data_IF_956464836044
#
_entry.id   IF_956464836044
#
_cell.length_a   1.000
_cell.length_b   1.000
_cell.length_c   1.000
_cell.angle_alpha   90.00
_cell.angle_beta   90.00
_cell.angle_gamma   90.00
#
_symmetry.space_group_name_H-M   'P 1'
#
loop_
_entity.id
_entity.type
_entity.pdbx_description
1 polymer ?
#
# COMPACT_ATOMS: atom_id res chain seq x y z
N UNK A 1 -2.69 -37.09 -56.83
CA UNK A 1 -3.92 -37.40 -56.00
C UNK A 1 -3.95 -37.56 -54.90
N UNK A 2 -4.98 -36.17 -55.03
CA UNK A 2 -6.28 -36.05 -55.08
C UNK A 2 -6.89 -37.26 -53.77
N UNK A 3 -7.73 -37.18 -52.87
CA UNK A 3 -8.64 -35.70 -52.55
C UNK A 3 -9.01 -36.00 -50.94
N UNK A 4 -9.14 -34.86 -50.39
CA UNK A 4 -9.94 -34.56 -49.22
C UNK A 4 -11.29 -34.17 -49.64
N UNK A 5 -12.35 -34.70 -48.39
CA UNK A 5 -13.44 -35.13 -48.72
C UNK A 5 -13.84 -34.20 -47.19
N UNK A 6 -14.78 -33.53 -47.18
CA UNK A 6 -15.87 -32.87 -47.23
C UNK A 6 -17.58 -33.15 -46.37
N UNK A 7 -17.21 -32.58 -45.32
CA UNK A 7 -18.65 -32.29 -44.81
C UNK A 7 -18.65 -31.07 -44.34
N UNK A 8 -19.09 -29.93 -45.19
CA UNK A 8 -20.21 -29.39 -45.91
C UNK A 8 -21.50 -29.67 -45.04
N UNK A 9 -21.77 -29.23 -44.16
CA UNK A 9 -22.33 -27.48 -45.05
C UNK A 9 -22.50 -26.50 -44.13
N UNK A 10 -22.54 -25.13 -44.40
CA UNK A 10 -23.18 -23.97 -45.43
C UNK A 10 -24.06 -23.89 -44.50
N UNK A 11 -24.46 -22.71 -44.35
CA UNK A 11 -24.74 -21.50 -45.66
C UNK A 11 -24.98 -20.07 -45.19
N UNK A 12 -24.71 -19.06 -45.37
CA UNK A 12 -25.04 -18.06 -45.81
C UNK A 12 -26.08 -17.16 -44.93
N UNK A 13 -25.60 -15.93 -44.28
CA UNK A 13 -26.32 -14.64 -44.71
C UNK A 13 -25.51 -13.69 -44.38
N UNK A 14 -25.04 -13.77 -46.12
CA UNK A 14 -24.35 -12.35 -46.64
C UNK A 14 -25.69 -11.36 -46.43
N UNK A 15 -25.46 -10.24 -46.18
CA UNK A 15 -26.02 -9.04 -46.19
C UNK A 15 -26.33 -7.82 -45.09
N UNK A 16 -25.82 -6.67 -45.74
CA UNK A 16 -26.28 -5.45 -45.71
C UNK A 16 -26.93 -5.05 -44.76
N UNK A 17 -27.16 -3.71 -43.78
CA UNK A 17 -28.38 -3.48 -43.48
C UNK A 17 -27.89 -2.36 -42.00
N UNK A 18 -28.11 -0.84 -42.70
CA UNK A 18 -28.10 -0.10 -41.52
C UNK A 18 -29.47 0.07 -41.10
N UNK A 19 -29.68 -0.63 -39.91
CA UNK A 19 -30.58 0.43 -39.57
C UNK A 19 -30.57 0.08 -37.77
N UNK A 20 -30.56 1.69 -37.18
CA UNK A 20 -30.86 1.99 -35.97
C UNK A 20 -32.33 1.57 -35.18
N UNK A 21 -32.46 1.87 -33.97
CA UNK A 21 -33.54 2.23 -33.37
C UNK A 21 -33.28 2.17 -31.50
N UNK A 22 -33.09 2.79 -30.87
CA UNK A 22 -33.87 3.50 -29.87
C UNK A 22 -33.18 2.06 -28.58
N UNK A 23 -33.49 2.37 -26.89
CA UNK A 23 -34.01 2.64 -25.90
C UNK A 23 -33.64 1.94 -25.05
N UNK A 24 -32.99 2.15 -23.84
CA UNK A 24 -33.27 2.20 -22.37
C UNK A 24 -32.75 2.82 -21.80
N UNK A 25 -33.28 4.01 -20.71
CA UNK A 25 -32.96 5.04 -20.45
C UNK A 25 -32.72 4.46 -18.50
N UNK A 26 -31.65 4.53 -18.05
CA UNK A 26 -31.40 4.73 -17.28
C UNK A 26 -31.22 6.45 -16.52
N UNK A 27 -31.81 6.81 -15.64
CA UNK A 27 -31.78 7.97 -15.10
C UNK A 27 -31.13 8.31 -13.67
N UNK A 28 -29.84 8.20 -13.21
CA UNK A 28 -29.03 8.68 -12.35
C UNK A 28 -29.41 9.80 -11.96
N UNK A 29 -30.45 10.19 -10.77
CA UNK A 29 -30.12 11.78 -10.14
C UNK A 29 -29.00 12.08 -10.14
N UNK A 30 -28.55 13.44 -10.27
CA UNK A 30 -27.16 14.24 -9.75
C UNK A 30 -28.05 15.21 -8.69
N UNK A 31 -27.97 14.88 -7.58
CA UNK A 31 -28.06 15.31 -6.17
C UNK A 31 -26.71 16.62 -6.13
N UNK A 32 -26.86 17.77 -6.59
CA UNK A 32 -26.16 18.63 -6.46
C UNK A 32 -26.82 19.26 -5.60
N UNK A 33 -26.20 19.20 -4.33
CA UNK A 33 -26.65 20.71 -3.24
C UNK A 33 -25.42 21.42 -3.22
N UNK A 34 -25.36 22.89 -3.52
CA UNK A 34 -24.90 23.72 -2.25
C UNK A 34 -24.12 24.13 -2.61
N UNK A 35 -23.75 25.29 -4.02
CA UNK A 35 -22.89 26.59 -3.59
C UNK A 35 -22.58 26.88 -2.31
N UNK A 36 -21.62 27.61 -1.88
CA UNK A 36 -20.51 28.80 -0.73
C UNK A 36 -19.48 28.99 -1.25
N UNK A 37 -19.91 30.16 -1.52
CA UNK A 37 -18.52 31.06 -2.02
C UNK A 37 -17.91 31.52 -0.82
N UNK A 38 -16.45 31.52 -1.36
CA UNK A 38 -15.35 32.81 -1.07
C UNK A 38 -14.07 32.14 -1.47
N UNK A 39 -13.56 33.12 -2.19
CA UNK A 39 -12.04 33.62 -3.07
C UNK A 39 -11.21 33.22 -1.88
N UNK A 40 -9.94 32.71 -2.73
CA UNK A 40 -8.23 32.64 -2.65
C UNK A 40 -7.92 31.52 -3.32
N UNK A 41 -6.68 32.20 -5.04
CA UNK A 41 -5.92 31.60 -5.21
C UNK A 41 -5.23 30.41 -4.24
N UNK A 42 -5.00 29.08 -4.22
CA UNK A 42 -4.30 28.76 -4.22
C UNK A 42 -3.58 27.15 -5.08
N UNK A 43 -2.14 26.42 -4.98
CA UNK A 43 -2.11 26.09 -6.22
C UNK A 43 -2.39 24.38 -5.47
N UNK A 44 -2.84 23.28 -6.92
CA UNK A 44 -3.26 21.99 -6.49
C UNK A 44 -1.72 21.22 -5.89
N UNK A 45 -2.01 20.78 -4.30
CA UNK A 45 -1.37 20.26 -3.42
C UNK A 45 -2.11 18.71 -3.76
N UNK A 46 -1.44 17.79 -4.61
CA UNK A 46 -2.28 16.39 -4.94
C UNK A 46 -2.68 15.66 -3.70
N UNK A 47 -3.90 15.85 -3.99
CA UNK A 47 -4.93 15.21 -2.44
C UNK A 47 -4.44 13.62 -2.84
N UNK A 48 -3.54 13.08 -2.23
CA UNK A 48 -3.95 11.65 -2.03
C UNK A 48 -5.31 10.59 -1.79
N UNK A 49 -5.36 10.20 -3.29
CA UNK A 49 -6.45 9.20 -3.02
C UNK A 49 -6.41 7.60 -2.69
N UNK A 50 -6.72 8.00 -1.23
CA UNK A 50 -6.73 6.64 -0.59
C UNK A 50 -7.86 5.57 -1.39
N UNK A 51 -7.81 4.56 -2.55
CA UNK A 51 -8.50 4.09 -2.65
C UNK A 51 -8.62 2.63 -1.92
N UNK A 52 -9.66 2.89 -1.00
CA UNK A 52 -10.45 1.82 -0.15
C UNK A 52 -11.49 0.46 -0.63
N UNK A 53 -10.07 -0.57 -0.67
CA UNK A 53 -11.01 -1.50 -1.06
C UNK A 53 -12.15 -1.94 0.05
N UNK A 54 -13.20 -3.08 -0.45
CA UNK A 54 -14.02 -3.23 0.38
C UNK A 54 -13.75 -4.01 1.49
N UNK A 55 -14.04 -3.33 3.20
CA UNK A 55 -13.61 -4.12 4.03
C UNK A 55 -14.23 -5.37 4.36
N UNK A 56 -13.67 -6.58 4.08
CA UNK A 56 -14.09 -7.87 4.61
C UNK A 56 -14.56 -7.50 6.20
N UNK A 57 -15.35 -7.81 7.01
CA UNK A 57 -16.32 -7.77 7.93
C UNK A 57 -15.69 -8.13 9.65
N UNK A 58 -14.38 -9.18 9.56
CA UNK A 58 -13.58 -9.94 10.07
C UNK A 58 -12.21 -8.86 9.85
N UNK A 59 -11.94 -8.19 9.30
CA UNK A 59 -10.30 -8.15 9.32
C UNK A 59 -10.26 -5.90 9.74
N UNK A 60 -9.33 -5.63 10.76
CA UNK A 60 -8.88 -4.51 11.11
C UNK A 60 -8.78 -3.66 9.79
N UNK A 61 -9.30 -2.08 10.03
CA UNK A 61 -9.27 -1.62 8.82
C UNK A 61 -7.68 -1.42 8.67
N UNK A 62 -7.22 -1.15 7.32
CA UNK A 62 -6.04 -0.47 7.17
C UNK A 62 -5.34 0.60 7.63
N UNK A 63 -4.57 0.64 8.24
CA UNK A 63 -4.04 2.39 9.14
C UNK A 63 -3.77 2.93 8.58
N UNK A 64 -3.81 4.47 8.95
CA UNK A 64 -3.79 5.19 8.37
C UNK A 64 -2.25 5.81 8.00
N UNK A 65 -1.84 6.54 7.04
CA UNK A 65 -1.07 7.47 6.86
C UNK A 65 -0.27 8.47 8.03
N UNK A 66 -1.11 8.14 9.40
CA UNK A 66 -0.84 8.85 10.18
C UNK A 66 -0.57 8.38 11.12
N UNK A 67 -1.58 7.36 11.08
CA UNK A 67 -0.93 5.47 12.39
C UNK A 67 0.27 5.51 11.92
N UNK A 68 0.72 5.19 10.95
CA UNK A 68 1.53 4.79 10.16
C UNK A 68 2.94 5.36 10.32
N UNK A 69 3.25 6.62 10.46
CA UNK A 69 3.71 7.92 10.71
C UNK A 69 4.27 7.63 12.08
N UNK A 70 3.09 7.65 13.17
CA UNK A 70 3.27 7.77 14.61
C UNK A 70 4.37 6.73 14.81
N UNK A 71 3.67 5.21 14.33
CA UNK A 71 4.08 4.23 14.82
C UNK A 71 6.07 4.19 14.00
N UNK A 72 5.94 4.49 12.85
CA UNK A 72 7.48 4.62 12.10
C UNK A 72 8.30 5.57 13.19
N UNK A 73 7.73 6.47 14.02
CA UNK A 73 8.43 7.78 14.54
C UNK A 73 8.68 7.01 15.99
N UNK A 74 7.75 6.42 16.39
CA UNK A 74 7.98 5.37 17.74
C UNK A 74 9.01 4.27 17.52
N UNK A 75 8.94 3.58 16.02
CA UNK A 75 10.08 2.95 16.53
C UNK A 75 11.12 3.12 15.83
N UNK A 76 11.44 4.71 15.22
CA UNK A 76 12.87 4.74 15.37
C UNK A 76 13.31 5.93 16.09
N UNK A 77 12.37 6.03 17.27
CA UNK A 77 12.74 6.54 18.60
C UNK A 77 13.28 6.31 19.20
N UNK A 78 14.90 6.87 20.14
CA UNK A 78 15.43 5.94 20.80
C UNK A 78 15.44 5.93 22.60
N UNK A 79 14.27 6.71 22.78
CA UNK A 79 13.69 7.10 23.56
C UNK A 79 12.30 5.83 24.38
N UNK A 80 11.91 5.53 23.29
CA UNK A 80 10.87 4.14 23.18
C UNK A 80 11.58 2.65 23.38
N UNK A 81 10.78 2.40 24.77
CA UNK A 81 11.61 0.78 25.00
C UNK A 81 11.74 -0.29 24.20
N UNK A 82 12.53 -0.83 23.56
CA UNK A 82 12.60 -1.90 23.07
C UNK A 82 11.31 -2.69 22.60
N UNK A 83 10.71 -3.07 24.10
CA UNK A 83 9.81 -4.32 24.00
C UNK A 83 8.66 -3.37 23.45
N UNK A 84 7.78 -2.15 23.21
CA UNK A 84 6.91 -1.60 22.62
C UNK A 84 7.59 -1.68 21.26
N UNK A 85 8.51 -1.52 20.73
CA UNK A 85 8.50 -1.69 19.25
C UNK A 85 8.90 -3.63 18.58
N UNK A 86 8.47 -4.47 19.83
CA UNK A 86 8.84 -5.52 19.26
C UNK A 86 7.24 -6.08 18.71
N UNK A 87 6.65 -5.03 18.82
CA UNK A 87 4.92 -5.92 18.18
C UNK A 87 4.44 -5.23 16.77
N UNK A 88 5.24 -4.80 16.21
CA UNK A 88 5.69 -3.67 15.07
C UNK A 88 5.95 -4.48 14.03
N UNK A 89 7.10 -5.65 14.00
CA UNK A 89 7.61 -6.48 13.16
C UNK A 89 7.48 -8.18 13.24
N UNK A 90 7.00 -8.66 12.54
CA UNK A 90 6.66 -10.38 12.72
C UNK A 90 8.58 -10.55 13.46
N UNK A 91 8.36 -11.81 14.34
CA UNK A 91 9.56 -12.57 14.59
C UNK A 91 10.32 -11.74 15.42
N UNK A 92 9.98 -10.42 15.17
CA UNK A 92 11.40 -9.35 16.25
C UNK A 92 11.57 -9.86 17.63
N UNK A 93 10.59 -10.52 18.35
CA UNK A 93 11.07 -11.30 19.65
C UNK A 93 12.28 -12.07 19.88
N UNK A 94 12.95 -12.10 18.64
CA UNK A 94 13.87 -13.39 18.93
C UNK A 94 14.79 -12.20 18.09
N UNK A 95 15.14 -11.35 18.30
CA UNK A 95 15.98 -10.42 19.10
C UNK A 95 15.59 -8.79 19.25
N UNK A 96 15.34 -8.89 20.42
CA UNK A 96 15.43 -7.61 21.77
C UNK A 96 15.55 -6.54 21.42
N UNK A 97 16.95 -6.69 20.87
CA UNK A 97 18.04 -5.45 20.80
C UNK A 97 18.15 -4.68 19.36
N UNK A 98 17.72 -5.28 18.63
CA UNK A 98 17.35 -4.82 16.83
C UNK A 98 16.64 -3.44 16.99
N UNK A 99 15.98 -2.82 17.62
CA UNK A 99 14.99 -1.55 17.82
C UNK A 99 15.89 -0.68 18.42
N UNK A 100 16.81 -1.22 19.18
CA UNK A 100 17.34 0.00 19.86
C UNK A 100 18.82 0.10 18.63
N UNK A 101 19.03 -0.58 18.38
CA UNK A 101 20.17 -0.46 17.47
C UNK A 101 20.15 -0.13 15.99
N UNK A 102 19.12 -0.37 15.62
CA UNK A 102 18.31 0.72 14.37
C UNK A 102 17.75 2.04 14.69
N UNK A 103 17.29 2.41 15.78
CA UNK A 103 16.59 3.41 16.03
C UNK A 103 18.20 4.58 16.56
N UNK A 104 19.69 3.93 17.00
CA UNK A 104 20.42 4.90 16.76
C UNK A 104 21.11 5.15 15.73
N UNK A 105 21.32 3.63 14.82
CA UNK A 105 21.67 4.10 13.21
C UNK A 105 20.83 4.88 12.69
N UNK A 106 19.83 4.96 12.75
CA UNK A 106 18.72 5.88 11.81
C UNK A 106 19.45 7.95 12.26
N UNK A 107 19.28 7.55 13.75
CA UNK A 107 19.85 8.54 14.23
C UNK A 107 21.09 9.27 13.76
N UNK A 108 22.15 8.37 13.65
CA UNK A 108 23.46 8.59 13.46
C UNK A 108 23.34 8.71 12.09
N UNK A 109 22.52 8.18 11.21
CA UNK A 109 22.43 8.94 9.77
C UNK A 109 21.93 9.89 9.25
N UNK A 110 20.85 10.67 10.27
CA UNK A 110 20.69 11.84 10.06
C UNK A 110 19.27 11.83 9.29
N UNK A 111 18.57 10.65 9.34
CA UNK A 111 17.99 10.13 8.11
C UNK A 111 16.34 10.78 8.86
N UNK A 112 15.63 11.02 7.79
CA UNK A 112 13.91 11.36 7.85
C UNK A 112 13.31 10.44 7.23
N UNK A 113 12.25 10.12 7.79
CA UNK A 113 10.90 8.67 7.12
C UNK A 113 10.13 9.63 7.23
N UNK A 114 9.10 9.64 6.06
CA UNK A 114 8.33 9.77 6.13
C UNK A 114 6.71 9.16 5.04
N UNK A 115 5.59 8.24 5.98
CA UNK A 115 4.81 7.58 5.30
C UNK A 115 4.10 8.14 4.64
N UNK A 116 3.72 8.58 3.44
CA UNK A 116 3.30 9.64 2.36
C UNK A 116 2.06 8.70 2.06
N UNK A 117 1.66 7.24 1.69
CA UNK A 117 0.64 6.85 1.51
C UNK A 117 0.64 4.89 2.13
N UNK A 118 -1.09 4.73 2.08
CA UNK A 118 -1.15 3.45 2.21
C UNK A 118 -2.44 3.11 0.75
N UNK A 119 -2.14 1.85 0.90
CA UNK A 119 -2.54 1.05 -0.29
C UNK A 119 -2.77 -0.15 0.36
N UNK A 120 -4.59 -0.69 0.37
CA UNK A 120 -4.67 -2.18 1.02
C UNK A 120 -5.36 -2.95 -0.38
N UNK A 121 -4.43 -3.77 -0.21
CA UNK A 121 -4.77 -5.01 -0.92
C UNK A 121 -5.51 -6.33 -0.23
N UNK A 122 -7.42 -6.18 -0.43
CA UNK A 122 -7.55 -7.16 0.41
C UNK A 122 -6.57 -7.17 2.13
N UNK A 123 -6.63 -8.76 2.10
CA UNK A 123 -5.75 -8.79 3.33
C UNK A 123 -4.12 -8.53 3.43
N UNK A 124 -3.50 -8.22 2.40
CA UNK A 124 -2.33 -6.82 2.33
C UNK A 124 -2.02 -5.75 2.69
N UNK A 125 -2.29 -5.22 3.19
CA UNK A 125 -1.35 -3.31 2.61
C UNK A 125 0.06 -3.34 2.76
N UNK A 126 0.16 -1.80 1.66
CA UNK A 126 1.59 -1.67 1.61
C UNK A 126 1.71 -0.09 1.86
N UNK A 127 2.72 0.20 2.56
CA UNK A 127 2.58 1.40 2.88
C UNK A 127 3.98 2.42 1.95
N UNK A 128 2.83 3.41 1.71
CA UNK A 128 4.48 4.01 0.36
C UNK A 128 4.99 4.61 1.35
N UNK A 129 6.37 5.12 1.94
CA UNK A 129 7.37 6.12 1.97
C UNK A 129 8.20 6.78 1.55
N UNK A 130 8.88 7.86 1.54
CA UNK A 130 9.94 8.19 1.78
C UNK A 130 11.00 8.54 2.10
N UNK A 131 12.48 8.24 2.54
CA UNK A 131 13.24 7.83 3.26
C UNK A 131 14.35 9.55 2.74
N UNK A 132 14.64 10.28 3.42
CA UNK A 132 15.45 11.29 3.20
C UNK A 132 17.07 10.96 3.84
N UNK A 133 18.06 10.88 3.46
CA UNK A 133 19.59 10.59 3.80
C UNK A 133 20.16 11.90 3.23
N UNK A 134 21.07 12.30 3.94
CA UNK A 134 21.96 13.30 3.36
C UNK A 134 21.23 14.57 2.71
N UNK A 135 20.09 15.00 2.82
CA UNK A 135 19.10 15.47 1.67
C UNK A 135 18.57 14.93 0.45
N UNK A 136 19.24 13.48 0.12
CA UNK A 136 18.77 12.69 -0.71
C UNK A 136 17.39 11.78 -0.81
N UNK A 137 16.20 12.28 -1.26
CA UNK A 137 14.78 11.42 -0.83
C UNK A 137 14.88 10.04 -1.50
N UNK A 138 14.25 8.92 -1.07
CA UNK A 138 14.90 7.56 -1.38
C UNK A 138 13.07 7.22 -1.26
N UNK A 139 11.99 6.95 -2.22
CA UNK A 139 10.81 6.58 -1.80
C UNK A 139 11.24 5.09 -1.51
N UNK A 140 9.87 4.33 -0.35
CA UNK A 140 10.28 3.20 -0.15
C UNK A 140 8.89 2.40 0.06
N UNK A 141 8.67 1.42 -0.32
CA UNK A 141 7.35 0.47 -0.25
C UNK A 141 7.63 -0.21 1.09
N UNK A 142 6.58 -0.78 1.93
CA UNK A 142 7.09 -1.23 3.30
C UNK A 142 5.27 -2.05 2.94
N UNK A 143 5.83 -3.28 2.85
CA UNK A 143 4.73 -4.49 2.94
C UNK A 143 4.31 -4.57 4.28
N UNK A 144 2.83 -4.59 4.97
CA UNK A 144 2.57 -4.91 6.42
C UNK A 144 1.63 -6.54 5.70
N UNK A 145 1.54 -6.86 7.14
CA UNK A 145 0.82 -8.72 7.01
C UNK A 145 -0.37 -8.29 8.37
N UNK A 146 -1.35 -8.99 8.20
CA UNK A 146 -2.68 -8.68 9.42
C UNK A 146 -1.73 -10.25 10.25
N UNK A 147 -1.41 -9.55 11.11
CA UNK A 147 -0.81 -11.00 12.64
C UNK A 147 -1.30 -10.67 13.63
N UNK A 148 -2.28 -12.16 14.07
CA UNK A 148 -2.77 -11.27 15.05
C UNK A 148 -3.81 -10.74 15.47
N UNK A 149 -4.10 -10.02 14.43
CA UNK A 149 -5.60 -9.02 14.28
C UNK A 149 -4.75 -7.82 14.46
N UNK A 150 -3.40 -7.60 14.57
CA UNK A 150 -2.87 -6.24 14.00
C UNK A 150 -1.73 -6.53 13.04
N UNK A 151 -2.04 -5.45 12.24
CA UNK A 151 -0.88 -5.16 11.06
C UNK A 151 0.33 -4.81 11.29
N UNK A 152 1.30 -5.43 10.63
CA UNK A 152 2.91 -5.73 11.22
C UNK A 152 3.56 -5.57 9.97
N UNK A 153 4.84 -5.42 9.92
CA UNK A 153 6.08 -5.19 9.16
C UNK A 153 5.94 -6.47 8.92
N UNK A 154 6.04 -6.40 7.30
CA UNK A 154 6.46 -8.39 6.99
C UNK A 154 8.13 -8.43 7.54
N UNK A 155 8.32 -9.59 7.78
CA UNK A 155 9.38 -10.26 8.55
C UNK A 155 10.69 -10.19 6.90
N UNK A 156 10.46 -10.24 6.15
CA UNK A 156 11.10 -10.63 5.02
C UNK A 156 12.02 -9.41 4.52
N UNK A 157 10.67 -8.09 4.16
CA UNK A 157 10.71 -6.85 4.19
C UNK A 157 11.57 -6.23 4.88
N UNK A 158 11.39 -6.28 6.33
CA UNK A 158 12.22 -6.21 7.12
C UNK A 158 13.59 -6.22 7.45
N UNK A 159 14.13 -7.70 7.02
CA UNK A 159 15.05 -8.02 6.84
C UNK A 159 16.45 -7.79 5.76
N UNK A 160 15.46 -7.39 4.76
CA UNK A 160 16.25 -7.12 3.91
C UNK A 160 16.51 -5.60 3.78
N UNK A 161 15.66 -4.97 4.82
CA UNK A 161 15.92 -3.57 4.79
C UNK A 161 17.13 -3.42 6.22
N UNK A 162 17.25 -4.33 6.70
CA UNK A 162 18.31 -4.72 8.10
C UNK A 162 19.73 -4.72 7.36
N UNK A 163 19.81 -5.75 6.14
CA UNK A 163 20.84 -6.20 5.34
C UNK A 163 21.19 -4.83 4.48
N UNK A 164 20.10 -4.10 4.28
CA UNK A 164 20.94 -2.82 3.34
C UNK A 164 21.37 -1.88 4.22
N UNK A 165 21.20 -1.71 5.66
CA UNK A 165 21.67 -0.85 6.49
C UNK A 165 23.09 -1.45 6.88
N UNK A 166 23.19 -2.67 6.62
CA UNK A 166 24.38 -3.82 7.63
C UNK A 166 24.15 -4.14 8.91
N UNK A 167 22.94 -4.22 8.77
CA UNK A 167 22.04 -4.99 10.47
C UNK A 167 22.42 -5.80 10.32
N UNK A 168 22.56 -6.79 11.34
CA UNK A 168 22.30 -8.31 11.97
C UNK A 168 21.17 -8.24 12.61
N UNK A 169 20.51 -9.49 12.51
CA UNK A 169 19.54 -9.95 13.51
C UNK A 169 19.40 -11.64 13.77
N UNK A 170 19.12 -12.15 14.66
CA UNK A 170 18.67 -13.11 14.74
C UNK A 170 17.36 -13.82 14.64
N UNK A 171 16.50 -12.53 14.48
CA UNK A 171 15.30 -12.37 13.90
C UNK A 171 14.88 -12.52 12.53
N UNK A 172 16.19 -12.36 11.75
CA UNK A 172 16.36 -12.71 10.36
C UNK A 172 17.33 -14.27 10.18
N UNK A 173 18.08 -14.59 10.67
CA UNK A 173 18.36 -16.06 10.69
C UNK A 173 17.10 -17.05 10.37
N UNK A 174 16.52 -17.17 9.33
CA UNK A 174 15.96 -18.63 8.48
C UNK A 174 16.92 -19.75 8.72
#
# INVERSE_FOLDING_TARGET
MYQPNAKDEQLKLRKTGRTAIAGLAVVAALGLTACGSDDKKDSPKPSRTTTSAPANANQPAPPTVEELNALLQKALDPSVPSAQKLDLVQGIEADPELPNRLAQAYKDANAKAEITGVTAFGESVSAQGKFTINGTENPVDVPFVLDRGKWKVQKSWACNALGALNLQSPACAS
#
